data_IF_908887540678
#
_entry.id   IF_908887540678
#
_cell.length_a   1.000
_cell.length_b   1.000
_cell.length_c   1.000
_cell.angle_alpha   90.00
_cell.angle_beta   90.00
_cell.angle_gamma   90.00
#
_symmetry.space_group_name_H-M   'P 1'
#
loop_
_entity.id
_entity.type
_entity.pdbx_description
1 polymer ?
#
# COMPACT_ATOMS: atom_id res chain seq x y z
N UNK A 1 -9.49 20.37 -7.61
CA UNK A 1 -8.53 20.11 -6.30
C UNK A 1 -7.28 18.76 -7.44
N UNK A 2 -7.84 17.48 -7.08
CA UNK A 2 -7.04 16.71 -7.45
C UNK A 2 -7.08 16.81 -9.09
N UNK A 3 -7.93 16.70 -9.70
CA UNK A 3 -7.91 16.65 -11.19
C UNK A 3 -6.89 17.97 -11.69
N UNK A 4 -6.83 18.62 -10.83
CA UNK A 4 -5.71 20.18 -10.88
C UNK A 4 -4.37 19.72 -11.01
N UNK A 5 -4.00 18.80 -9.93
CA UNK A 5 -2.62 18.23 -9.35
C UNK A 5 -2.61 17.45 -10.74
N UNK A 6 -2.97 15.91 -10.93
CA UNK A 6 -2.76 15.42 -12.22
C UNK A 6 -2.49 15.69 -13.59
N UNK A 7 -3.13 16.82 -13.97
CA UNK A 7 -3.20 17.57 -14.96
C UNK A 7 -2.36 18.67 -15.47
N UNK A 8 -1.21 18.61 -14.09
CA UNK A 8 0.06 20.00 -14.40
C UNK A 8 1.00 19.35 -14.80
N UNK A 9 1.23 17.63 -15.29
CA UNK A 9 2.28 17.15 -15.25
C UNK A 9 2.64 16.23 -16.72
N UNK A 10 3.60 16.69 -17.28
CA UNK A 10 4.03 15.96 -18.48
C UNK A 10 4.98 14.94 -18.48
N UNK A 11 4.47 13.46 -18.69
CA UNK A 11 5.07 12.30 -19.02
C UNK A 11 5.75 12.47 -20.22
N UNK A 12 7.29 12.72 -19.73
CA UNK A 12 8.68 12.42 -20.56
C UNK A 12 9.03 10.90 -20.96
N UNK A 13 9.83 11.02 -22.02
CA UNK A 13 9.82 9.46 -22.56
C UNK A 13 10.30 8.88 -21.31
N UNK A 14 11.38 8.79 -20.43
CA UNK A 14 12.16 8.62 -19.25
C UNK A 14 11.07 8.03 -18.31
N UNK A 15 10.05 8.81 -18.20
CA UNK A 15 9.44 8.06 -17.37
C UNK A 15 8.79 6.68 -17.38
N UNK A 16 8.19 6.79 -19.01
CA UNK A 16 7.58 5.53 -19.16
C UNK A 16 8.99 4.36 -19.17
N UNK A 17 9.56 4.53 -19.96
CA UNK A 17 10.77 3.53 -19.79
C UNK A 17 11.07 3.14 -18.45
N UNK A 18 10.85 3.53 -17.56
CA UNK A 18 11.25 3.38 -16.02
C UNK A 18 10.24 3.00 -15.05
N UNK A 19 8.97 2.94 -15.83
CA UNK A 19 7.89 2.55 -15.50
C UNK A 19 7.47 1.23 -15.93
N UNK A 20 8.09 1.02 -17.17
CA UNK A 20 7.86 -0.37 -17.79
C UNK A 20 9.05 -1.40 -16.96
N UNK A 21 10.00 -0.81 -16.84
CA UNK A 21 11.13 -1.73 -16.26
C UNK A 21 10.91 -1.91 -14.72
N UNK A 22 9.87 -0.72 -13.94
CA UNK A 22 10.08 -1.36 -12.66
C UNK A 22 8.29 -2.23 -12.64
N UNK A 23 7.38 -2.37 -13.88
CA UNK A 23 6.48 -3.33 -13.96
C UNK A 23 7.21 -4.73 -14.21
N UNK A 24 8.30 -4.66 -15.22
CA UNK A 24 8.83 -5.61 -15.48
C UNK A 24 9.59 -6.50 -14.06
N UNK A 25 10.04 -6.10 -13.41
CA UNK A 25 11.29 -6.26 -12.29
C UNK A 25 9.96 -6.78 -10.98
N UNK A 26 8.64 -6.06 -10.88
CA UNK A 26 7.91 -6.83 -10.08
C UNK A 26 7.45 -8.06 -10.57
N UNK A 27 6.80 -7.63 -11.95
CA UNK A 27 6.65 -9.24 -12.16
C UNK A 27 7.70 -10.29 -12.34
N UNK A 28 8.73 -9.99 -12.69
CA UNK A 28 9.97 -11.20 -12.58
C UNK A 28 9.59 -11.64 -11.15
N UNK A 29 9.95 -10.53 -10.05
CA UNK A 29 9.73 -10.60 -8.66
C UNK A 29 8.21 -11.59 -8.03
N UNK A 30 7.17 -11.32 -8.24
CA UNK A 30 6.08 -11.68 -7.94
C UNK A 30 4.77 -12.78 -8.63
N UNK A 31 5.32 -12.76 -9.75
CA UNK A 31 4.97 -13.58 -11.04
C UNK A 31 5.44 -15.21 -10.89
N UNK A 32 7.11 -15.22 -9.94
CA UNK A 32 7.10 -16.83 -10.51
C UNK A 32 6.37 -17.80 -9.36
N UNK A 33 5.43 -17.41 -8.42
CA UNK A 33 4.90 -17.88 -7.52
C UNK A 33 4.07 -19.18 -8.04
N UNK A 34 3.72 -19.71 -7.16
CA UNK A 34 3.12 -21.64 -7.04
C UNK A 34 1.46 -20.77 -7.62
N UNK A 35 1.07 -19.78 -7.66
CA UNK A 35 -0.43 -19.57 -7.79
C UNK A 35 -0.10 -18.94 -9.41
N UNK A 36 -1.49 -19.76 -10.28
CA UNK A 36 -1.49 -19.02 -11.31
C UNK A 36 -1.83 -17.37 -11.43
N UNK A 37 -2.08 -16.85 -12.63
CA UNK A 37 -3.14 -15.22 -12.02
C UNK A 37 -4.39 -15.42 -13.05
N UNK A 38 -5.56 -14.43 -11.94
CA UNK A 38 -6.70 -15.09 -12.28
C UNK A 38 -6.85 -14.00 -12.71
N UNK A 39 -8.61 -13.88 -13.25
CA UNK A 39 -9.39 -13.05 -13.73
C UNK A 39 -9.92 -11.79 -12.75
N UNK A 40 -10.15 -12.23 -11.45
CA UNK A 40 -10.27 -11.33 -10.21
C UNK A 40 -9.41 -10.90 -9.60
N UNK A 41 -7.97 -11.12 -10.45
CA UNK A 41 -6.72 -9.98 -9.83
C UNK A 41 -6.83 -9.09 -10.95
N UNK A 42 -7.72 -8.72 -12.23
CA UNK A 42 -7.74 -7.57 -11.97
C UNK A 42 -8.62 -6.58 -11.47
N UNK A 43 -9.63 -6.82 -10.52
CA UNK A 43 -10.39 -6.01 -9.28
C UNK A 43 -8.90 -5.47 -8.52
N UNK A 44 -7.52 -5.93 -8.15
CA UNK A 44 -6.46 -5.57 -7.55
C UNK A 44 -5.69 -4.75 -8.53
N UNK A 45 -6.16 -4.60 -9.89
CA UNK A 45 -5.48 -3.05 -10.86
C UNK A 45 -6.10 -1.81 -10.04
N UNK A 46 -7.05 -1.83 -9.23
CA UNK A 46 -7.72 -0.46 -8.42
C UNK A 46 -6.51 -0.06 -7.65
N UNK A 47 -5.53 -0.92 -6.65
CA UNK A 47 -5.14 -0.62 -5.99
C UNK A 47 -3.85 0.08 -6.31
N UNK A 48 -3.27 0.13 -7.54
CA UNK A 48 -2.01 1.33 -7.59
C UNK A 48 -2.64 2.25 -8.24
N UNK A 49 -3.82 2.68 -8.67
CA UNK A 49 -4.91 3.67 -9.49
C UNK A 49 -5.00 4.99 -8.13
N UNK A 50 -5.53 4.14 -7.01
CA UNK A 50 -5.69 4.81 -6.19
C UNK A 50 -4.36 5.22 -5.30
N UNK A 51 -3.47 4.43 -4.69
CA UNK A 51 -2.74 5.04 -4.20
C UNK A 51 -1.83 5.87 -4.90
N UNK A 52 -1.48 5.47 -6.62
CA UNK A 52 -1.14 6.86 -7.45
C UNK A 52 -1.55 8.31 -7.20
N UNK A 53 -3.05 8.35 -7.09
CA UNK A 53 -3.93 9.60 -6.88
C UNK A 53 -3.57 10.08 -5.48
N UNK A 54 -3.77 8.94 -4.54
CA UNK A 54 -3.41 9.46 -2.80
C UNK A 54 -2.52 10.13 -3.10
N UNK A 55 -1.01 9.49 -3.42
CA UNK A 55 0.19 10.69 -3.34
C UNK A 55 -0.25 11.83 -4.23
N UNK A 56 -0.77 11.84 -5.59
CA UNK A 56 -0.92 12.80 -6.09
C UNK A 56 -1.42 14.36 -5.13
N UNK A 57 -2.68 13.53 -4.47
CA UNK A 57 -2.94 14.80 -3.93
C UNK A 57 -2.33 14.81 -2.42
N UNK A 58 -1.69 14.10 -1.94
CA UNK A 58 -0.88 14.01 -0.89
C UNK A 58 -0.01 15.10 -0.81
N UNK A 59 0.91 14.98 -2.02
CA UNK A 59 1.62 15.55 -2.18
C UNK A 59 1.46 17.49 -2.18
N UNK A 60 0.15 17.84 -2.78
CA UNK A 60 -0.39 19.10 -3.68
C UNK A 60 -0.88 19.14 -1.43
N UNK A 61 -1.71 18.24 -0.98
CA UNK A 61 -2.17 18.80 0.50
C UNK A 61 -0.16 19.11 1.10
N UNK A 62 0.38 18.45 1.41
CA UNK A 62 1.60 18.82 1.72
C UNK A 62 2.27 20.17 1.05
N UNK A 63 2.41 20.49 -0.12
CA UNK A 63 2.70 21.39 -0.37
C UNK A 63 1.98 22.84 0.29
N UNK A 64 0.62 22.78 0.44
CA UNK A 64 -0.38 23.79 1.00
C UNK A 64 -0.31 23.84 2.55
N UNK A 65 -0.17 22.72 2.98
CA UNK A 65 -0.43 22.44 4.51
C UNK A 65 1.10 21.96 5.31
N UNK A 66 2.02 22.58 4.79
CA UNK A 66 3.59 21.34 5.18
C UNK A 66 3.69 21.54 7.04
N UNK A 67 3.27 21.93 7.92
CA UNK A 67 3.47 21.79 9.26
C UNK A 67 2.12 20.19 9.27
N UNK A 68 1.14 20.29 8.92
CA UNK A 68 -0.22 19.24 9.29
C UNK A 68 -0.13 18.07 9.05
N UNK A 69 1.51 17.49 8.79
CA UNK A 69 1.32 15.99 8.55
C UNK A 69 0.83 15.33 9.26
N UNK A 70 0.79 15.64 10.76
CA UNK A 70 0.22 14.36 12.40
C UNK A 70 -1.29 14.69 11.95
N UNK A 71 -1.81 16.08 11.30
CA UNK A 71 -3.62 16.58 11.61
C UNK A 71 -3.87 15.07 10.12
N UNK A 72 -3.26 15.37 8.86
CA UNK A 72 -3.33 14.55 8.02
C UNK A 72 -3.21 12.83 8.24
N UNK A 73 -2.01 12.82 9.09
CA UNK A 73 -1.73 11.25 9.56
C UNK A 73 -3.15 10.75 9.79
N UNK A 74 -3.33 11.34 11.20
CA UNK A 74 -4.78 10.90 12.21
C UNK A 74 -5.79 10.97 10.75
N UNK A 75 -6.31 11.63 10.41
CA UNK A 75 -7.39 11.83 9.15
C UNK A 75 -7.31 10.48 8.21
N UNK A 76 -6.32 10.45 7.65
CA UNK A 76 -5.88 9.32 6.99
C UNK A 76 -6.16 7.64 7.51
N UNK A 77 -5.60 7.73 8.82
CA UNK A 77 -6.10 6.38 9.71
C UNK A 77 -7.08 6.45 9.91
N UNK A 78 -7.79 7.46 10.76
CA UNK A 78 -8.99 7.41 10.75
C UNK A 78 -10.17 6.48 9.90
N UNK A 79 -10.07 7.36 8.22
CA UNK A 79 -10.46 7.01 7.21
C UNK A 79 -10.11 5.36 6.98
N UNK A 80 -8.80 5.14 6.97
CA UNK A 80 -8.49 3.82 6.69
C UNK A 80 -9.32 2.84 7.70
N UNK A 81 -9.40 2.83 8.99
CA UNK A 81 -10.21 2.11 10.39
C UNK A 81 -11.27 1.89 9.86
N UNK A 82 -12.22 3.44 9.25
CA UNK A 82 -13.55 2.86 9.34
C UNK A 82 -14.01 2.78 8.48
N UNK A 83 -13.29 2.49 7.39
CA UNK A 83 -13.53 1.83 6.18
C UNK A 83 -13.43 0.45 6.18
N UNK A 84 -12.05 -0.10 6.75
CA UNK A 84 -11.94 -1.07 7.27
C UNK A 84 -12.85 -2.21 8.23
N UNK A 85 -13.79 -1.10 8.73
CA UNK A 85 -14.44 -1.62 9.95
C UNK A 85 -16.04 -1.51 9.11
N UNK A 86 -16.14 -1.06 8.12
CA UNK A 86 -17.15 -0.81 7.22
C UNK A 86 -17.81 -1.77 6.02
N UNK A 87 -16.39 -2.51 5.74
CA UNK A 87 -15.81 -3.50 4.51
C UNK A 87 -16.55 -4.62 5.61
N UNK A 88 -15.75 -4.90 6.93
CA UNK A 88 -16.28 -5.95 7.76
C UNK A 88 -17.53 -5.84 8.45
N UNK A 89 -18.34 -5.11 8.55
CA UNK A 89 -19.82 -5.04 8.96
C UNK A 89 -20.45 -5.35 7.23
N UNK A 90 -19.95 -5.03 6.32
CA UNK A 90 -20.33 -5.38 5.09
C UNK A 90 -20.39 -6.83 4.92
N UNK A 91 -19.41 -7.38 4.98
CA UNK A 91 -19.32 -8.87 4.66
C UNK A 91 -19.79 -9.53 5.72
N UNK A 92 -20.07 -9.19 6.90
CA UNK A 92 -20.50 -9.61 8.00
C UNK A 92 -22.11 -10.08 7.49
N UNK A 93 -22.93 -8.80 7.47
CA UNK A 93 -24.35 -8.74 6.73
C UNK A 93 -24.33 -9.78 5.36
N UNK A 94 -23.52 -9.51 4.32
CA UNK A 94 -23.85 -10.64 3.43
C UNK A 94 -23.80 -12.08 3.46
N UNK A 95 -23.13 -12.52 4.56
CA UNK A 95 -22.67 -13.88 4.79
C UNK A 95 -24.13 -14.33 5.79
N UNK A 96 -24.75 -13.12 6.57
CA UNK A 96 -25.58 -13.86 7.36
C UNK A 96 -24.86 -13.70 8.72
N UNK A 97 -24.07 -13.41 9.15
CA UNK A 97 -23.18 -13.43 10.24
C UNK A 97 -22.92 -12.09 10.97
N UNK A 98 -23.85 -11.20 10.68
CA UNK A 98 -23.55 -9.78 11.87
C UNK A 98 -23.81 -10.00 13.29
N UNK A 99 -24.56 -11.09 13.77
CA UNK A 99 -24.59 -11.53 15.15
C UNK A 99 -23.24 -11.68 15.86
N UNK A 100 -21.99 -12.32 14.87
CA UNK A 100 -21.06 -13.40 15.18
C UNK A 100 -20.10 -12.20 14.91
N UNK A 101 -19.66 -10.91 14.40
CA UNK A 101 -18.79 -10.57 14.06
C UNK A 101 -17.89 -10.47 14.79
N UNK A 102 -18.48 -10.02 16.26
CA UNK A 102 -17.18 -9.98 17.53
C UNK A 102 -16.47 -11.28 18.09
N UNK A 103 -17.33 -12.14 17.89
CA UNK A 103 -16.37 -13.51 18.70
C UNK A 103 -15.77 -13.69 18.63
N UNK A 104 -14.66 -13.38 17.76
CA UNK A 104 -13.62 -13.56 17.38
C UNK A 104 -12.58 -12.69 18.30
N UNK A 105 -12.82 -11.29 18.89
CA UNK A 105 -12.22 -10.68 19.85
C UNK A 105 -12.02 -11.42 21.16
N UNK A 106 -12.52 -12.44 21.82
CA UNK A 106 -12.74 -12.72 22.80
C UNK A 106 -12.35 -14.46 22.80
N UNK A 107 -11.68 -14.18 21.22
CA UNK A 107 -10.61 -15.68 20.90
C UNK A 107 -9.30 -15.83 21.97
N UNK A 108 -9.59 -16.74 23.07
CA UNK A 108 -7.85 -16.75 23.48
C UNK A 108 -6.73 -16.93 22.71
N UNK A 109 -6.56 -17.64 21.79
CA UNK A 109 -5.86 -17.38 20.23
C UNK A 109 -5.68 -16.28 19.14
N UNK A 110 -6.37 -15.20 19.74
CA UNK A 110 -6.50 -13.95 18.60
C UNK A 110 -4.76 -13.55 19.20
N UNK A 111 -4.52 -13.06 17.90
CA UNK A 111 -2.73 -12.71 17.37
C UNK A 111 -2.41 -11.29 18.02
N UNK A 112 -3.35 -10.58 19.05
CA UNK A 112 -2.99 -9.48 19.71
C UNK A 112 -1.99 -8.84 19.22
N UNK A 113 -0.45 -9.35 19.17
CA UNK A 113 0.59 -8.55 19.11
C UNK A 113 0.50 -8.56 17.59
N UNK A 114 0.62 -9.59 16.86
CA UNK A 114 0.72 -9.50 15.38
C UNK A 114 -0.88 -8.20 14.83
N UNK A 115 -1.59 -7.77 15.67
CA UNK A 115 -2.64 -6.88 15.03
C UNK A 115 -2.34 -5.64 15.15
N UNK A 116 -1.55 -5.36 16.59
CA UNK A 116 -1.16 -4.46 17.36
C UNK A 116 -0.02 -3.70 16.27
N UNK A 117 0.91 -4.83 16.07
CA UNK A 117 1.86 -4.78 15.38
C UNK A 117 1.34 -3.96 14.03
N UNK A 118 0.36 -4.55 13.31
CA UNK A 118 0.16 -4.54 11.86
C UNK A 118 -0.88 -2.93 11.25
N UNK A 119 -1.29 -2.80 12.73
CA UNK A 119 -1.92 -1.76 12.89
C UNK A 119 -1.21 -0.23 13.56
N UNK A 120 -0.46 -0.20 14.22
CA UNK A 120 -0.22 0.76 14.71
C UNK A 120 1.72 1.05 13.94
N UNK A 121 2.53 -0.20 13.84
CA UNK A 121 4.29 0.26 12.96
C UNK A 121 3.70 0.03 11.41
N UNK A 122 2.94 -0.52 11.18
CA UNK A 122 2.99 -0.60 9.73
C UNK A 122 1.80 -0.24 8.61
N UNK A 123 0.53 0.47 9.85
CA UNK A 123 -0.68 1.39 9.06
C UNK A 123 -0.02 2.92 9.58
N UNK A 124 -0.47 2.57 10.65
CA UNK A 124 -0.15 4.38 11.43
C UNK A 124 1.22 4.85 11.58
N UNK A 125 2.21 4.33 11.77
CA UNK A 125 3.55 4.62 11.66
C UNK A 125 3.82 4.99 9.96
N UNK A 126 3.90 4.11 9.06
CA UNK A 126 3.99 4.07 7.95
C UNK A 126 3.21 5.36 7.33
N UNK A 127 2.16 5.21 7.61
CA UNK A 127 1.08 6.67 6.82
C UNK A 127 1.75 7.96 7.70
N UNK A 128 2.36 7.97 9.12
CA UNK A 128 2.52 9.02 9.46
C UNK A 128 4.24 9.56 8.76
N UNK A 129 5.03 8.82 8.74
CA UNK A 129 6.31 8.72 8.01
C UNK A 129 5.99 9.32 6.60
N UNK A 130 5.09 8.47 5.66
CA UNK A 130 4.59 8.95 4.42
C UNK A 130 3.89 10.55 4.29
N UNK A 131 2.75 10.97 5.30
CA UNK A 131 2.63 11.91 5.05
C UNK A 131 3.54 13.28 5.86
N UNK A 132 4.80 12.77 6.51
CA UNK A 132 5.72 13.94 6.50
C UNK A 132 7.14 13.66 5.65
N UNK A 133 7.15 12.78 4.83
CA UNK A 133 8.17 12.37 3.59
C UNK A 133 7.84 13.71 2.34
N UNK A 134 6.08 13.27 2.41
CA UNK A 134 5.46 13.86 1.11
C UNK A 134 5.96 15.45 1.14
N UNK A 135 6.68 16.09 2.24
CA UNK A 135 6.56 17.45 2.37
C UNK A 135 7.91 17.80 1.12
N UNK A 136 9.14 17.26 0.99
CA UNK A 136 10.28 17.05 0.46
C UNK A 136 10.24 15.99 -0.54
N UNK A 137 9.83 15.05 -0.48
CA UNK A 137 9.20 13.86 -1.90
C UNK A 137 8.00 14.29 -2.38
N UNK A 138 8.79 14.59 -4.19
CA UNK A 138 7.80 14.60 -5.08
C UNK A 138 6.66 12.95 -5.05
N UNK A 139 5.59 12.62 -5.36
CA UNK A 139 4.90 11.86 -5.80
C UNK A 139 5.65 10.92 -6.88
N UNK A 140 5.86 10.86 -7.57
CA UNK A 140 6.96 10.56 -8.79
C UNK A 140 8.20 10.09 -8.50
N UNK A 141 8.73 10.66 -6.92
CA UNK A 141 10.09 9.97 -6.54
C UNK A 141 9.41 9.23 -5.43
N UNK A 142 8.63 9.02 -4.72
CA UNK A 142 7.83 8.33 -3.46
C UNK A 142 7.92 7.07 -4.08
N UNK A 143 6.87 7.39 -5.60
CA UNK A 143 6.46 5.92 -6.21
C UNK A 143 7.49 4.66 -6.81
N UNK A 144 8.84 5.36 -7.32
CA UNK A 144 9.89 4.83 -7.60
C UNK A 144 10.65 3.96 -6.63
N UNK A 145 10.41 5.12 -5.74
CA UNK A 145 11.14 4.11 -4.26
C UNK A 145 9.83 2.99 -3.93
N UNK A 146 8.86 3.36 -3.74
CA UNK A 146 7.98 2.22 -3.10
C UNK A 146 8.36 0.91 -4.33
N UNK A 147 8.14 1.38 -5.66
CA UNK A 147 8.48 0.23 -6.44
C UNK A 147 9.57 -0.72 -6.70
N UNK A 148 10.63 -0.19 -5.49
CA UNK A 148 11.07 -1.03 -4.49
C UNK A 148 11.28 -2.04 -3.49
N UNK A 149 9.96 -2.06 -2.89
CA UNK A 149 9.39 -2.48 -2.18
C UNK A 149 9.32 -3.97 -2.17
N UNK A 150 9.48 -4.89 -2.86
CA UNK A 150 9.23 -6.38 -3.62
C UNK A 150 11.20 -6.85 -3.48
N UNK A 151 11.88 -5.71 -3.83
CA UNK A 151 13.48 -6.01 -4.04
C UNK A 151 13.86 -5.70 -2.46
N UNK A 152 13.14 -5.15 -1.34
CA UNK A 152 13.53 -5.09 -0.25
C UNK A 152 12.71 -6.02 0.74
N UNK A 153 11.61 -6.64 0.24
CA UNK A 153 11.02 -7.89 1.02
C UNK A 153 11.94 -9.05 0.57
N UNK A 154 11.93 -9.56 -0.59
CA UNK A 154 12.98 -10.24 -1.11
C UNK A 154 13.98 -10.75 -0.60
N UNK A 155 14.75 -9.51 -0.42
CA UNK A 155 16.43 -9.34 0.69
C UNK A 155 16.38 -9.55 2.21
N UNK A 156 15.00 -9.51 2.68
CA UNK A 156 14.84 -9.42 4.21
C UNK A 156 14.58 -11.13 4.45
N UNK A 157 13.25 -11.39 3.54
CA UNK A 157 13.20 -13.11 3.52
C UNK A 157 14.16 -13.85 3.04
N UNK A 158 15.34 -13.35 2.33
CA UNK A 158 16.39 -14.41 1.86
C UNK A 158 17.44 -14.10 3.39
N UNK A 159 17.52 -13.26 3.97
CA UNK A 159 18.22 -13.25 5.08
C UNK A 159 17.59 -13.51 6.31
N UNK A 160 16.68 -12.85 6.55
CA UNK A 160 16.01 -13.50 8.15
C UNK A 160 15.38 -14.70 8.01
N UNK A 161 14.36 -15.50 6.90
CA UNK A 161 13.68 -16.60 6.74
C UNK A 161 14.83 -17.63 5.96
N UNK A 162 15.61 -17.28 5.48
CA UNK A 162 16.21 -18.36 4.91
C UNK A 162 15.93 -18.76 3.62
N UNK A 163 15.08 -18.17 2.89
CA UNK A 163 14.24 -17.99 1.51
C UNK A 163 15.79 -18.01 0.51
N UNK A 164 15.77 -19.14 -0.57
CA UNK A 164 16.79 -19.07 -2.04
C UNK A 164 16.40 -18.44 -2.91
N UNK A 165 17.12 -17.33 -3.42
CA UNK A 165 16.64 -16.73 -4.56
C UNK A 165 17.42 -17.31 -5.61
N UNK A 166 16.22 -17.91 -6.38
CA UNK A 166 16.56 -18.87 -7.37
C UNK A 166 16.89 -17.99 -8.58
N UNK A 167 17.32 -18.46 -9.82
CA UNK A 167 17.54 -17.72 -10.78
C UNK A 167 16.06 -17.00 -11.67
N UNK A 168 14.38 -18.03 -11.60
CA UNK A 168 13.36 -17.28 -11.62
C UNK A 168 12.92 -16.44 -10.70
N UNK A 169 13.48 -16.00 -9.51
CA UNK A 169 13.17 -14.91 -8.89
C UNK A 169 14.09 -13.49 -9.19
N UNK A 170 15.25 -14.16 -10.32
CA UNK A 170 16.14 -12.91 -10.64
C UNK A 170 16.38 -12.76 -11.89
N UNK A 171 15.48 -13.33 -13.02
CA UNK A 171 15.85 -13.57 -14.24
C UNK A 171 13.92 -12.63 -15.07
#
# INVERSE_FOLDING_TARGET
ALLNAVRKRTCVARTWAASSLAICGVGLLELAGPVEPELADLWCLGMPLGFGLGYAALEALMEEYPNDARTVSAVKVAVVGLSALGWAVLRALLLGRGAQMFDGLTSPHLPWAALLYTGLVTTAGAILVESYAFKYVPATDAAVILATEPLWAALFAAHFLGEQLTGSDVA
#
